data_IF_040088860254
#
_entry.id   IF_040088860254
#
_cell.length_a   1.000
_cell.length_b   1.000
_cell.length_c   1.000
_cell.angle_alpha   90.00
_cell.angle_beta   90.00
_cell.angle_gamma   90.00
#
_symmetry.space_group_name_H-M   'P 1'
#
loop_
_entity.id
_entity.type
_entity.pdbx_description
1 polymer ?
#
# COMPACT_ATOMS: atom_id res chain seq x y z
N UNK A 1 7.86 -14.98 17.03
CA UNK A 1 8.27 -14.21 16.12
C UNK A 1 7.59 -14.27 15.38
N UNK A 2 7.59 -12.45 15.29
CA UNK A 2 6.39 -12.00 14.84
C UNK A 2 6.99 -11.60 13.57
N UNK A 3 7.58 -12.46 12.23
CA UNK A 3 8.09 -12.21 10.97
C UNK A 3 7.05 -11.25 10.15
N UNK A 4 7.34 -10.59 10.52
CA UNK A 4 7.01 -9.27 9.70
C UNK A 4 7.52 -8.90 8.63
N UNK A 5 7.11 -9.57 7.69
CA UNK A 5 7.62 -9.47 5.80
C UNK A 5 7.64 -8.06 5.54
N UNK A 6 8.45 -7.98 5.11
CA UNK A 6 8.95 -6.46 3.95
C UNK A 6 8.31 -6.88 2.64
N UNK A 7 7.27 -6.22 1.88
CA UNK A 7 6.46 -6.13 1.53
C UNK A 7 6.12 -5.03 0.44
N UNK A 8 6.44 -5.29 -0.65
CA UNK A 8 6.19 -4.19 -2.40
C UNK A 8 4.53 -3.90 -2.24
N UNK A 9 3.49 -2.64 -1.85
CA UNK A 9 2.19 -2.64 -2.10
C UNK A 9 2.01 -1.68 -3.10
N UNK A 10 1.33 -1.27 -4.05
CA UNK A 10 0.56 -0.22 -4.73
C UNK A 10 -0.28 0.64 -3.89
N UNK A 11 -0.12 1.80 -3.98
CA UNK A 11 -0.96 2.86 -3.27
C UNK A 11 -1.41 3.77 -4.17
N UNK A 12 -2.50 4.05 -4.29
CA UNK A 12 -3.11 5.58 -5.83
C UNK A 12 -2.62 7.20 -4.93
N UNK A 13 -2.18 7.81 -6.18
CA UNK A 13 -1.52 8.60 -5.95
C UNK A 13 -2.78 10.02 -6.63
N UNK A 14 -3.49 10.23 -5.49
CA UNK A 14 -4.67 11.00 -5.74
C UNK A 14 -4.90 12.62 -6.75
N UNK A 15 -3.48 12.76 -7.19
CA UNK A 15 -3.67 14.13 -7.62
C UNK A 15 -2.94 13.70 -9.07
N UNK A 16 -2.53 12.54 -9.68
CA UNK A 16 -1.32 12.87 -10.99
C UNK A 16 -2.53 11.68 -11.91
N UNK A 17 -3.91 11.92 -11.55
CA UNK A 17 -5.16 11.35 -12.33
C UNK A 17 -5.82 9.82 -12.41
N UNK A 18 -6.49 9.32 -12.95
CA UNK A 18 -7.36 8.39 -12.52
C UNK A 18 -6.49 7.20 -11.97
N UNK A 19 -5.49 6.87 -12.51
CA UNK A 19 -5.14 5.37 -12.82
C UNK A 19 -3.43 5.60 -12.22
N UNK A 20 -3.49 6.67 -11.45
CA UNK A 20 -1.77 6.83 -11.18
C UNK A 20 -1.50 6.00 -9.45
N UNK A 21 -0.70 5.06 -9.83
CA UNK A 21 0.27 4.19 -8.72
C UNK A 21 0.79 4.75 -8.30
N UNK A 22 1.78 4.48 -6.86
CA UNK A 22 3.09 4.50 -6.70
C UNK A 22 2.92 3.12 -5.72
N UNK A 23 4.59 2.54 -6.60
CA UNK A 23 5.00 1.09 -5.21
C UNK A 23 5.41 1.87 -4.15
N UNK A 24 5.53 1.20 -2.97
CA UNK A 24 5.56 0.93 -1.82
C UNK A 24 6.10 0.66 -0.85
N UNK A 25 7.11 0.10 -0.26
CA UNK A 25 7.42 -0.94 1.15
C UNK A 25 6.63 -0.69 2.51
N UNK A 26 5.74 -2.20 2.61
CA UNK A 26 4.78 -2.29 3.56
C UNK A 26 5.44 -3.34 4.50
N UNK A 27 5.00 -3.44 5.77
CA UNK A 27 5.16 -4.71 6.28
C UNK A 27 4.35 -5.08 6.78
N UNK A 28 4.10 -6.66 6.52
CA UNK A 28 2.83 -7.48 6.44
C UNK A 28 2.63 -8.18 7.96
N UNK A 29 1.16 -7.46 8.44
CA UNK A 29 1.07 -7.71 9.91
C UNK A 29 0.09 -8.89 9.87
N UNK A 30 -0.02 -9.58 8.91
CA UNK A 30 -0.77 -11.12 9.01
C UNK A 30 -2.00 -10.79 8.04
N UNK A 31 -2.63 -12.02 7.70
CA UNK A 31 -3.58 -11.73 6.78
C UNK A 31 -3.70 -10.97 5.37
N UNK A 32 -4.50 -10.23 5.28
CA UNK A 32 -4.90 -9.10 4.07
C UNK A 32 -4.11 -7.78 4.78
N UNK A 33 -3.10 -7.44 6.08
CA UNK A 33 -3.38 -6.22 6.52
C UNK A 33 -1.53 -6.11 6.34
N UNK A 34 -1.65 -4.87 6.02
CA UNK A 34 -0.02 -4.22 5.54
C UNK A 34 -0.08 -2.77 6.38
N UNK A 35 1.48 -2.24 7.04
CA UNK A 35 1.46 -0.96 7.57
C UNK A 35 2.64 -0.74 6.58
N UNK A 36 1.87 0.72 5.78
CA UNK A 36 3.11 1.14 4.93
C UNK A 36 4.28 1.95 6.04
N UNK A 37 5.70 1.30 5.20
CA UNK A 37 7.07 1.66 5.63
C UNK A 37 7.74 2.58 4.91
N UNK A 38 7.46 2.57 3.78
CA UNK A 38 7.69 3.83 3.14
C UNK A 38 7.56 5.61 3.45
N UNK A 39 8.60 6.26 3.41
CA UNK A 39 8.01 7.79 3.39
C UNK A 39 7.94 8.36 2.40
N UNK A 40 6.64 9.48 2.28
CA UNK A 40 6.68 10.11 0.70
C UNK A 40 7.74 11.06 0.66
N UNK A 41 8.19 10.53 -0.20
CA UNK A 41 9.55 11.84 -0.43
C UNK A 41 9.30 13.15 -1.82
N UNK A 42 8.53 12.84 -2.11
CA UNK A 42 7.36 13.49 -3.27
C UNK A 42 6.39 14.19 -2.64
N UNK A 43 6.52 16.05 -2.05
CA UNK A 43 5.75 16.68 -1.21
C UNK A 43 4.55 17.44 -2.46
N UNK A 44 4.90 16.74 -3.75
CA UNK A 44 4.13 16.82 -5.42
C UNK A 44 3.07 15.79 -5.13
N UNK A 45 3.46 14.27 -4.73
CA UNK A 45 2.41 13.46 -4.67
C UNK A 45 1.69 12.98 -3.33
N UNK A 46 0.32 13.12 -3.79
CA UNK A 46 -1.09 12.70 -2.75
C UNK A 46 -1.02 11.48 -2.59
N UNK A 47 -0.31 10.42 -1.83
CA UNK A 47 -0.78 8.98 -1.76
C UNK A 47 -2.16 8.97 -1.14
N UNK A 48 -2.94 8.49 -1.11
CA UNK A 48 -4.07 7.66 -0.48
C UNK A 48 -3.83 6.94 0.74
N UNK A 49 -2.94 6.66 1.10
CA UNK A 49 -2.28 6.16 2.36
C UNK A 49 -0.76 6.39 2.31
N UNK A 50 -0.45 6.93 3.71
CA UNK A 50 0.94 7.62 4.55
C UNK A 50 1.89 6.16 5.08
N UNK A 51 2.73 6.64 5.36
CA UNK A 51 3.52 6.04 6.31
C UNK A 51 2.66 5.59 7.55
N UNK A 52 2.97 4.59 8.35
CA UNK A 52 2.30 3.78 9.26
C UNK A 52 0.94 3.77 9.21
N UNK A 53 0.49 3.77 8.20
CA UNK A 53 -1.31 3.37 8.45
C UNK A 53 -1.20 1.66 7.84
N UNK A 54 -2.20 1.29 8.70
CA UNK A 54 -2.87 -0.11 8.70
C UNK A 54 -3.65 0.26 7.19
N UNK A 55 -3.30 -1.19 6.01
CA UNK A 55 -4.53 -1.01 5.15
C UNK A 55 -4.50 -2.51 4.49
N UNK A 56 -5.57 -2.46 4.09
CA UNK A 56 -6.04 -4.01 3.47
C UNK A 56 -5.95 -4.01 1.54
N UNK A 57 -4.87 -5.04 1.80
CA UNK A 57 -4.11 -5.26 0.22
C UNK A 57 -4.86 -6.54 -0.59
N UNK A 58 -5.20 -5.93 -1.65
CA UNK A 58 -5.87 -7.12 -2.23
C UNK A 58 -4.68 -7.20 -3.86
N UNK A 59 -4.83 -8.72 -3.89
CA UNK A 59 -4.02 -9.03 -5.43
C UNK A 59 -4.72 -8.51 -6.45
N UNK A 60 -3.93 -7.71 -7.18
CA UNK A 60 -4.52 -7.55 -8.78
C UNK A 60 -3.61 -8.07 -10.17
N UNK A 61 -3.93 -8.70 -10.94
CA UNK A 61 -3.36 -8.98 -11.61
C UNK A 61 -3.16 -8.03 -13.15
N UNK A 62 -2.13 -7.87 -13.11
CA UNK A 62 -1.87 -6.37 -14.21
C UNK A 62 -2.24 -7.48 -15.91
N UNK A 63 -1.97 -6.18 -16.88
CA UNK A 63 -2.61 -6.87 -18.16
C UNK A 63 -1.26 -7.54 -18.51
N UNK A 64 -0.30 -7.69 -18.18
CA UNK A 64 1.10 -8.38 -18.59
C UNK A 64 1.23 -9.83 -17.70
N UNK A 65 -0.03 -9.74 -16.79
CA UNK A 65 -0.25 -11.35 -16.38
C UNK A 65 1.23 -11.33 -15.27
N UNK A 66 1.74 -10.25 -14.11
CA UNK A 66 2.20 -9.84 -12.65
C UNK A 66 0.48 -9.67 -12.11
N UNK A 67 1.40 -10.18 -10.91
CA UNK A 67 0.74 -10.35 -9.32
C UNK A 67 0.92 -9.12 -8.57
N UNK A 68 0.29 -7.92 -8.20
CA UNK A 68 0.41 -7.24 -7.15
C UNK A 68 -0.31 -7.36 -6.74
N UNK A 69 0.22 -6.34 -5.31
CA UNK A 69 -0.74 -6.08 -4.22
C UNK A 69 -1.49 -4.74 -4.33
N UNK A 70 -2.24 -3.94 -4.14
CA UNK A 70 -2.81 -2.79 -4.11
C UNK A 70 -3.18 -2.71 -2.73
N UNK A 71 -3.09 -1.24 -2.14
CA UNK A 71 -3.73 -1.32 -1.49
C UNK A 71 -5.43 -0.59 -1.17
N UNK A 72 -6.15 -0.93 -1.01
CA UNK A 72 -8.21 -1.53 -1.22
C UNK A 72 -8.62 -0.42 -0.14
N UNK A 73 -8.29 -0.48 1.50
CA UNK A 73 -8.77 0.12 2.24
C UNK A 73 -7.82 0.54 3.42
N UNK A 74 -8.28 1.90 4.26
CA UNK A 74 -7.57 1.73 5.73
C UNK A 74 -8.35 0.90 6.80
N UNK A 75 -7.62 0.03 7.56
CA UNK A 75 -7.58 -0.55 8.65
C UNK A 75 -7.55 0.35 9.52
N UNK A 76 -9.25 1.02 10.20
CA UNK A 76 -8.85 1.99 11.08
C UNK A 76 -9.31 0.62 12.49
N UNK A 77 -7.65 0.56 13.09
CA UNK A 77 -7.50 0.38 14.47
C UNK A 77 -8.54 1.37 15.45
N UNK A 78 -9.50 0.58 15.42
CA UNK A 78 -10.66 0.92 16.78
C UNK A 78 -9.85 0.80 17.96
N UNK A 79 -10.01 1.97 18.86
CA UNK A 79 -9.34 1.58 20.31
C UNK A 79 -10.40 0.58 21.25
#
# INVERSE_FOLDING_TARGET
MNNNELRQIYVAVLNRGNDAWQRVDAISEGGDVYRIASVNSQPEERWEYVTDELVRCRTMILPDGERVLVATQRVDTAP
#
